data_IF_798626263672
#
_entry.id   IF_798626263672
#
_cell.length_a   1.000
_cell.length_b   1.000
_cell.length_c   1.000
_cell.angle_alpha   90.00
_cell.angle_beta   90.00
_cell.angle_gamma   90.00
#
_symmetry.space_group_name_H-M   'P 1'
#
loop_
_entity.id
_entity.type
_entity.pdbx_description
1 polymer ?
#
# COMPACT_ATOMS: atom_id res chain seq x y z
N UNK A 1 64.33 14.51 5.37
CA UNK A 1 63.59 14.49 3.85
C UNK A 1 62.32 13.83 3.55
N UNK A 2 60.97 14.72 4.89
CA UNK A 2 59.86 13.65 4.65
C UNK A 2 59.14 14.29 3.52
N UNK A 3 58.57 12.97 2.97
CA UNK A 3 57.92 13.26 1.37
C UNK A 3 56.74 14.06 2.01
N UNK A 4 56.19 15.72 1.15
CA UNK A 4 55.44 16.56 1.49
C UNK A 4 54.43 15.90 0.08
N UNK A 5 54.25 14.73 0.69
CA UNK A 5 52.67 14.31 -0.36
C UNK A 5 51.51 14.57 0.17
N UNK A 6 50.78 15.51 -0.47
CA UNK A 6 49.20 16.06 0.23
C UNK A 6 48.62 15.16 0.82
N UNK A 7 47.69 14.93 2.17
CA UNK A 7 47.40 14.79 2.68
C UNK A 7 46.41 14.22 1.77
N UNK A 8 45.72 13.02 1.44
CA UNK A 8 45.18 12.65 0.62
C UNK A 8 43.74 12.76 1.60
N UNK A 9 42.65 13.21 0.84
CA UNK A 9 41.25 13.46 1.95
C UNK A 9 40.41 13.06 1.28
N UNK A 10 39.11 12.31 1.85
CA UNK A 10 37.77 11.88 1.42
C UNK A 10 36.79 12.62 1.75
N UNK A 11 36.53 13.96 0.66
CA UNK A 11 35.87 14.90 1.20
C UNK A 11 34.05 14.94 1.27
N UNK A 12 33.46 13.07 0.48
CA UNK A 12 32.38 12.33 0.56
C UNK A 12 32.30 12.00 1.57
N UNK A 13 32.98 11.79 2.87
CA UNK A 13 33.14 11.22 4.48
C UNK A 13 32.27 12.23 5.06
N UNK A 14 33.08 13.23 4.62
CA UNK A 14 32.63 15.00 5.58
C UNK A 14 31.49 14.78 5.55
N UNK A 15 30.43 15.02 3.76
CA UNK A 15 29.73 15.16 3.23
C UNK A 15 28.75 14.30 4.39
N UNK A 16 28.76 13.02 4.08
CA UNK A 16 27.76 11.81 4.67
C UNK A 16 27.55 11.79 5.98
N UNK A 17 28.83 12.05 6.84
CA UNK A 17 29.05 12.10 8.31
C UNK A 17 27.97 13.30 8.57
N UNK A 18 27.82 14.93 8.20
CA UNK A 18 27.26 15.97 8.33
C UNK A 18 25.94 15.60 7.85
N UNK A 19 25.62 14.99 6.45
CA UNK A 19 24.64 14.99 6.02
C UNK A 19 24.18 16.02 4.69
N UNK A 20 25.28 17.04 4.91
CA UNK A 20 24.47 18.32 4.10
C UNK A 20 26.30 18.88 3.15
N UNK A 21 26.29 19.48 1.96
CA UNK A 21 27.88 19.57 1.91
C UNK A 21 27.81 21.22 2.37
N UNK A 22 29.44 20.83 2.76
CA UNK A 22 29.76 21.76 4.17
C UNK A 22 29.60 23.30 3.28
N UNK A 23 29.80 23.84 2.13
CA UNK A 23 30.01 24.57 1.22
C UNK A 23 28.24 25.60 1.31
N UNK A 24 27.70 24.46 1.66
CA UNK A 24 25.77 25.28 2.07
C UNK A 24 26.11 25.81 3.51
N UNK A 25 26.59 25.18 4.13
CA UNK A 25 26.67 25.83 5.74
C UNK A 25 27.51 27.21 5.65
N UNK A 26 28.25 27.01 4.59
CA UNK A 26 28.87 28.45 4.46
C UNK A 26 28.74 29.55 3.58
N UNK A 27 27.72 29.28 2.98
CA UNK A 27 26.40 30.43 1.81
C UNK A 27 25.99 31.05 2.84
N UNK A 28 25.30 30.18 3.70
CA UNK A 28 23.77 30.33 4.35
C UNK A 28 24.67 31.32 5.53
N UNK A 29 25.76 31.22 6.40
CA UNK A 29 26.53 31.82 6.65
C UNK A 29 26.85 33.10 6.59
N UNK A 30 26.97 33.35 5.22
CA UNK A 30 27.66 34.50 4.46
C UNK A 30 26.48 35.55 4.42
N UNK A 31 25.03 34.66 3.61
CA UNK A 31 23.75 35.44 3.86
C UNK A 31 23.33 35.89 5.08
N UNK A 32 23.45 35.23 6.26
CA UNK A 32 23.25 35.36 7.55
C UNK A 32 24.28 36.81 8.02
N UNK A 33 25.34 36.71 7.88
CA UNK A 33 26.23 37.64 8.29
C UNK A 33 26.05 39.11 6.94
N UNK A 34 25.82 38.93 6.06
CA UNK A 34 25.58 40.11 5.28
C UNK A 34 23.84 40.95 5.50
N UNK A 35 22.91 39.96 6.15
CA UNK A 35 21.92 40.63 6.53
C UNK A 35 22.23 41.44 7.89
N UNK A 36 22.97 40.89 8.76
CA UNK A 36 23.16 41.12 9.73
C UNK A 36 23.96 42.65 9.65
N UNK A 37 24.91 43.28 8.78
CA UNK A 37 25.55 43.81 8.20
C UNK A 37 24.85 45.22 7.74
N UNK A 38 23.10 44.70 7.19
CA UNK A 38 22.61 45.71 6.37
C UNK A 38 21.48 46.28 7.87
N UNK A 39 21.26 45.25 8.21
CA UNK A 39 20.29 45.56 10.06
C UNK A 39 20.85 46.81 10.58
N UNK A 40 22.13 46.06 10.78
CA UNK A 40 23.12 46.92 11.72
C UNK A 40 23.37 48.19 10.89
N UNK A 41 23.44 48.64 9.86
CA UNK A 41 23.77 49.77 9.29
C UNK A 41 22.83 50.70 8.95
N UNK A 42 21.13 49.91 8.64
CA UNK A 42 19.85 50.93 9.12
C UNK A 42 20.09 51.15 10.16
N UNK A 43 19.68 50.25 11.90
CA UNK A 43 19.47 50.84 12.62
C UNK A 43 20.76 52.17 12.92
N UNK A 44 21.86 52.34 12.73
CA UNK A 44 23.13 53.15 12.96
C UNK A 44 22.58 54.61 12.26
N UNK A 45 21.95 54.30 11.29
CA UNK A 45 21.15 55.29 10.35
C UNK A 45 19.98 55.67 11.03
N UNK A 46 19.21 54.98 11.41
CA UNK A 46 18.07 55.53 12.17
C UNK A 46 17.88 56.81 12.96
N UNK A 47 19.09 56.11 13.99
CA UNK A 47 19.29 56.43 15.18
C UNK A 47 20.45 57.94 14.91
N UNK A 48 21.10 58.00 14.00
CA UNK A 48 21.73 58.88 13.27
C UNK A 48 20.96 60.17 13.19
N UNK A 49 19.24 59.55 11.88
CA UNK A 49 18.70 60.94 11.46
C UNK A 49 17.70 60.97 12.55
N UNK A 50 17.71 60.10 14.06
CA UNK A 50 17.09 60.57 14.89
C UNK A 50 18.01 61.58 16.00
N UNK A 51 19.32 61.61 16.04
CA UNK A 51 20.03 62.87 16.56
C UNK A 51 19.56 63.92 15.63
N UNK A 52 19.36 64.05 14.22
CA UNK A 52 20.01 65.08 13.22
C UNK A 52 18.33 65.73 13.46
N UNK A 53 17.49 64.97 13.71
CA UNK A 53 15.79 65.49 13.60
C UNK A 53 15.96 66.56 14.82
N UNK A 54 16.76 66.40 15.95
CA UNK A 54 16.81 67.08 17.32
C UNK A 54 17.81 68.12 16.73
N UNK A 55 18.45 68.24 16.17
CA UNK A 55 18.83 69.24 15.41
C UNK A 55 18.60 70.33 14.70
N UNK A 56 17.84 69.59 14.11
CA UNK A 56 16.73 70.70 13.16
C UNK A 56 15.33 71.44 13.62
N UNK A 57 15.11 70.21 15.00
CA UNK A 57 14.26 71.24 15.80
C UNK A 57 14.41 72.51 16.66
N UNK A 58 16.20 72.12 16.38
CA UNK A 58 17.14 73.26 17.94
C UNK A 58 16.96 74.44 16.75
N UNK A 59 17.02 74.62 14.92
CA UNK A 59 17.28 75.49 14.68
C UNK A 59 18.45 76.03 13.50
N UNK A 60 18.76 74.16 13.85
CA UNK A 60 20.68 74.33 13.49
C UNK A 60 20.18 74.12 11.22
N UNK A 61 21.12 74.48 10.71
CA UNK A 61 21.11 73.92 9.46
C UNK A 61 21.96 72.59 8.93
N UNK A 62 20.69 72.04 9.09
CA UNK A 62 21.18 70.34 9.12
C UNK A 62 21.77 69.72 7.35
N UNK A 63 21.07 70.51 6.48
CA UNK A 63 21.10 69.37 4.91
C UNK A 63 22.85 69.61 4.81
N UNK A 64 23.61 70.18 5.09
CA UNK A 64 24.76 69.60 4.77
C UNK A 64 25.01 68.11 5.71
N UNK A 65 24.80 68.53 6.88
CA UNK A 65 24.80 67.34 7.99
C UNK A 65 23.80 66.25 7.18
N UNK A 66 23.26 65.88 7.08
CA UNK A 66 22.19 65.19 6.33
C UNK A 66 23.51 64.39 4.72
N UNK A 67 23.86 64.79 3.75
CA UNK A 67 24.78 64.84 2.73
C UNK A 67 25.99 64.18 3.28
N UNK A 68 26.05 64.51 4.41
CA UNK A 68 27.80 63.96 5.05
C UNK A 68 27.41 62.58 5.67
N UNK A 69 26.12 62.17 6.40
CA UNK A 69 25.50 61.14 6.62
C UNK A 69 25.63 60.34 5.70
N UNK A 70 24.26 60.09 4.73
CA UNK A 70 24.12 59.51 4.01
C UNK A 70 25.29 59.40 2.84
N UNK A 71 26.04 59.83 2.66
CA UNK A 71 28.03 59.44 1.96
C UNK A 71 28.57 58.81 3.10
N UNK A 72 28.84 59.04 4.10
CA UNK A 72 29.50 58.46 4.92
C UNK A 72 28.91 57.17 5.60
N UNK A 73 27.44 56.98 4.73
CA UNK A 73 26.86 55.61 6.00
C UNK A 73 26.88 54.80 4.52
N UNK A 74 27.08 55.24 3.10
CA UNK A 74 27.01 54.48 2.21
C UNK A 74 28.72 53.76 2.30
N UNK A 75 29.45 54.74 2.61
CA UNK A 75 31.11 54.32 2.70
C UNK A 75 31.20 53.41 3.68
N UNK A 76 30.69 53.18 4.91
CA UNK A 76 30.79 52.44 5.99
C UNK A 76 30.32 51.43 5.49
N UNK A 77 29.07 50.89 4.91
CA UNK A 77 28.40 49.42 4.65
C UNK A 77 29.51 48.84 3.37
N UNK A 78 29.92 50.00 2.37
CA UNK A 78 30.53 49.46 1.35
C UNK A 78 32.02 48.80 1.96
N UNK A 79 32.46 49.55 2.76
CA UNK A 79 33.72 48.76 3.54
C UNK A 79 33.14 47.64 4.58
N UNK A 80 32.39 47.72 5.14
CA UNK A 80 31.48 46.94 5.93
C UNK A 80 31.69 45.28 4.98
N UNK A 81 30.84 45.43 4.00
CA UNK A 81 30.72 44.33 2.80
C UNK A 81 31.75 44.02 2.18
N UNK A 82 32.42 44.73 1.74
CA UNK A 82 34.11 44.37 1.26
C UNK A 82 35.37 43.03 1.96
N UNK A 83 35.18 43.72 3.35
CA UNK A 83 35.94 43.45 4.15
C UNK A 83 35.38 42.19 4.98
N UNK A 84 33.64 41.77 5.27
CA UNK A 84 33.09 40.44 5.68
C UNK A 84 33.38 39.65 4.12
N UNK A 85 33.28 40.02 2.85
CA UNK A 85 33.64 38.85 1.90
C UNK A 85 35.15 38.33 1.83
N UNK A 86 35.83 39.43 1.92
CA UNK A 86 37.18 38.71 2.05
C UNK A 86 37.42 37.68 3.29
N UNK A 87 37.25 38.20 4.72
CA UNK A 87 37.11 37.63 5.55
C UNK A 87 36.54 36.10 5.88
N UNK A 88 35.61 36.62 4.85
CA UNK A 88 34.47 34.94 4.80
C UNK A 88 35.30 33.88 3.51
N UNK A 89 36.03 34.90 2.20
CA UNK A 89 36.77 33.47 1.71
C UNK A 89 38.08 33.20 2.20
N UNK A 90 38.44 34.11 3.17
CA UNK A 90 39.90 33.47 4.18
C UNK A 90 39.04 32.01 5.16
N UNK A 91 37.94 32.77 5.88
CA UNK A 91 37.32 31.67 6.67
C UNK A 91 36.58 30.18 5.66
N UNK A 92 35.89 30.50 4.60
CA UNK A 92 35.98 29.47 3.83
C UNK A 92 36.96 28.26 3.08
N UNK A 93 38.13 28.96 2.59
CA UNK A 93 39.32 28.52 2.77
C UNK A 93 39.91 27.89 4.06
N UNK A 94 39.76 28.16 4.98
CA UNK A 94 40.77 27.74 6.03
C UNK A 94 39.60 26.45 6.55
N UNK A 95 37.96 26.52 6.67
CA UNK A 95 37.01 25.46 7.32
C UNK A 95 37.14 24.38 6.06
N UNK A 96 37.30 24.66 5.28
CA UNK A 96 37.43 23.34 4.43
C UNK A 96 38.61 22.48 4.81
N UNK A 97 40.43 23.32 4.73
CA UNK A 97 41.12 22.51 5.57
C UNK A 97 41.21 22.52 6.81
N UNK A 98 40.24 22.92 7.71
CA UNK A 98 40.83 22.44 9.26
C UNK A 98 39.75 21.85 9.47
N UNK A 99 38.14 22.34 9.22
CA UNK A 99 37.20 21.83 10.09
C UNK A 99 36.73 20.48 9.23
N UNK A 100 36.47 21.15 8.07
CA UNK A 100 35.73 19.49 7.09
C UNK A 100 36.76 18.70 6.16
N UNK A 101 38.25 18.44 6.81
CA UNK A 101 38.68 17.71 6.26
C UNK A 101 38.83 16.02 7.28
N UNK A 102 38.90 15.21 6.65
CA UNK A 102 39.17 13.91 7.09
C UNK A 102 40.23 13.46 6.64
N UNK A 103 41.51 12.91 7.37
CA UNK A 103 42.09 12.42 6.85
C UNK A 103 42.18 10.76 6.58
N UNK A 104 42.35 10.82 5.41
CA UNK A 104 42.57 9.25 5.08
C UNK A 104 43.08 8.36 5.64
N UNK A 105 44.22 8.03 6.75
CA UNK A 105 44.76 7.83 7.48
C UNK A 105 43.60 7.25 9.09
N UNK A 106 42.72 7.83 9.01
CA UNK A 106 42.17 8.07 9.91
C UNK A 106 40.42 7.30 9.82
N UNK A 107 40.42 5.70 10.55
CA UNK A 107 39.43 4.70 10.33
C UNK A 107 37.88 4.89 10.97
N UNK A 108 37.39 6.59 10.13
CA UNK A 108 36.16 6.95 10.70
C UNK A 108 35.02 6.15 9.86
N UNK A 109 34.15 5.25 10.51
CA UNK A 109 33.16 4.48 10.26
C UNK A 109 31.46 5.69 10.23
N UNK A 110 31.02 5.56 9.58
CA UNK A 110 29.91 6.32 9.51
C UNK A 110 28.61 5.76 10.31
N UNK A 111 28.27 6.43 10.93
CA UNK A 111 27.33 5.21 11.95
C UNK A 111 26.00 4.30 10.72
N UNK A 112 25.59 4.67 10.32
CA UNK A 112 24.83 4.03 8.87
C UNK A 112 25.81 2.68 8.23
N UNK A 113 27.19 3.25 7.81
CA UNK A 113 27.95 2.24 7.48
C UNK A 113 28.73 1.06 8.81
N UNK A 114 28.27 1.33 9.73
CA UNK A 114 28.08 0.89 10.74
C UNK A 114 27.36 -1.02 11.12
N UNK A 115 27.96 -1.82 10.41
CA UNK A 115 27.43 -3.66 10.24
C UNK A 115 27.19 -3.16 8.94
N UNK A 116 27.34 -2.73 7.75
CA UNK A 116 27.38 -2.90 6.36
C UNK A 116 28.93 -3.46 5.74
N UNK A 117 28.60 -4.57 5.63
CA UNK A 117 29.20 -6.05 4.82
C UNK A 117 29.76 -5.80 3.53
N UNK A 118 30.64 -5.29 2.91
CA UNK A 118 30.51 -5.41 1.22
C UNK A 118 31.19 -6.59 0.81
N UNK A 119 31.10 -7.47 1.54
CA UNK A 119 32.07 -9.01 1.18
C UNK A 119 31.13 -9.82 0.83
N UNK A 120 29.45 -9.16 0.55
CA UNK A 120 28.48 -9.55 0.15
C UNK A 120 28.93 -10.36 -1.46
N UNK A 121 28.34 -11.36 -1.83
CA UNK A 121 28.36 -11.74 -3.22
C UNK A 121 26.96 -11.29 -3.71
N UNK A 122 27.06 -10.49 -4.94
CA UNK A 122 26.13 -9.90 -5.77
C UNK A 122 24.91 -11.12 -5.85
N UNK A 123 25.19 -12.48 -6.24
CA UNK A 123 24.49 -13.51 -5.76
C UNK A 123 23.09 -13.63 -4.75
N UNK A 124 23.73 -13.31 -4.08
CA UNK A 124 23.38 -13.05 -2.24
C UNK A 124 22.57 -12.14 -2.28
N UNK A 125 23.01 -10.92 -2.66
CA UNK A 125 21.64 -9.60 -2.88
C UNK A 125 20.97 -9.67 -3.92
N UNK A 126 20.62 -10.36 -4.89
CA UNK A 126 19.56 -10.88 -5.97
C UNK A 126 18.68 -11.86 -4.95
N UNK A 127 18.94 -12.99 -4.72
CA UNK A 127 18.54 -13.63 -4.06
C UNK A 127 17.97 -13.41 -2.67
N UNK A 128 17.95 -12.68 -1.85
CA UNK A 128 17.55 -11.26 -0.92
C UNK A 128 16.29 -10.64 -1.69
N UNK A 129 16.60 -9.93 -2.95
CA UNK A 129 16.01 -9.13 -3.11
C UNK A 129 14.57 -9.73 -3.98
N UNK A 130 14.82 -11.18 -4.27
CA UNK A 130 13.50 -11.51 -4.65
C UNK A 130 12.64 -12.68 -3.66
N UNK A 131 13.83 -12.68 -2.30
CA UNK A 131 13.26 -13.00 -0.70
C UNK A 131 11.92 -11.51 -0.51
N UNK A 132 12.65 -10.43 -0.45
CA UNK A 132 12.01 -9.24 0.13
C UNK A 132 10.65 -9.14 -1.06
N UNK A 133 10.69 -9.85 -2.34
CA UNK A 133 9.69 -9.74 -3.33
C UNK A 133 8.45 -10.72 -3.30
N UNK A 134 9.11 -11.69 -2.48
CA UNK A 134 7.95 -12.92 -2.08
C UNK A 134 7.32 -12.89 -0.75
N UNK A 135 8.09 -11.90 0.07
CA UNK A 135 7.33 -11.43 1.28
C UNK A 135 6.83 -10.27 0.91
N UNK A 136 6.95 -9.62 0.09
CA UNK A 136 5.66 -8.32 -0.78
C UNK A 136 4.53 -9.22 -1.02
N UNK A 137 4.60 -10.06 -1.68
CA UNK A 137 3.62 -10.72 -2.52
C UNK A 137 2.51 -11.51 -1.42
N UNK A 138 3.36 -12.50 -0.36
CA UNK A 138 2.57 -12.93 0.90
C UNK A 138 2.01 -11.97 1.42
N UNK A 139 2.64 -10.57 1.97
CA UNK A 139 2.22 -9.67 2.76
C UNK A 139 0.96 -9.24 2.17
N UNK A 140 0.69 -8.96 0.89
CA UNK A 140 -0.67 -8.40 -0.01
C UNK A 140 -2.03 -9.42 0.03
N UNK A 141 -1.30 -10.88 -0.03
CA UNK A 141 -2.00 -12.01 -0.15
C UNK A 141 -2.86 -12.13 1.34
N UNK A 142 -1.94 -11.88 1.88
CA UNK A 142 -2.00 -12.18 3.41
C UNK A 142 -3.59 -11.04 3.72
N UNK A 143 -3.27 -9.68 3.47
CA UNK A 143 -3.94 -8.01 3.53
C UNK A 143 -5.16 -8.77 2.81
N UNK A 144 -5.25 -9.44 1.39
CA UNK A 144 -6.46 -9.88 0.92
C UNK A 144 -7.32 -10.60 1.70
N UNK A 145 -6.88 -11.82 1.96
CA UNK A 145 -7.62 -12.39 3.02
C UNK A 145 -8.07 -12.24 4.26
N UNK A 146 -6.89 -11.13 4.88
CA UNK A 146 -8.13 -10.40 6.02
C UNK A 146 -9.25 -9.44 5.53
N UNK A 147 -9.16 -8.66 4.56
CA UNK A 147 -10.00 -8.02 4.08
C UNK A 147 -11.08 -8.75 3.53
N UNK A 148 -11.52 -9.80 2.96
CA UNK A 148 -12.40 -11.16 2.99
C UNK A 148 -12.53 -11.87 4.34
N UNK A 149 -11.93 -11.83 5.74
CA UNK A 149 -12.24 -12.44 6.61
C UNK A 149 -13.28 -11.15 7.28
N UNK A 150 -12.82 -10.00 7.33
CA UNK A 150 -13.77 -8.82 7.82
C UNK A 150 -15.03 -8.05 7.11
N UNK A 151 -14.85 -8.99 5.72
CA UNK A 151 -16.70 -8.81 4.73
C UNK A 151 -17.24 -9.69 5.35
N UNK A 152 -16.53 -11.22 5.71
CA UNK A 152 -17.77 -11.82 6.44
C UNK A 152 -18.02 -12.18 7.55
N UNK A 153 -17.19 -11.27 8.43
CA UNK A 153 -17.97 -10.95 9.68
C UNK A 153 -18.65 -10.21 9.74
N UNK A 154 -18.46 -9.01 8.99
CA UNK A 154 -19.71 -8.16 9.18
C UNK A 154 -21.45 -8.62 8.41
N UNK A 155 -20.73 -9.48 7.52
CA UNK A 155 -22.25 -10.49 7.04
C UNK A 155 -22.82 -11.55 7.97
N UNK A 156 -21.74 -12.24 9.18
CA UNK A 156 -21.91 -12.90 10.03
C UNK A 156 -22.79 -12.27 10.87
N UNK A 157 -22.52 -10.81 11.44
CA UNK A 157 -23.14 -10.06 12.53
C UNK A 157 -24.43 -9.41 11.84
N UNK A 158 -24.58 -9.20 10.33
CA UNK A 158 -25.94 -8.64 10.30
C UNK A 158 -27.07 -10.08 10.05
N UNK A 159 -26.64 -10.89 9.61
CA UNK A 159 -27.45 -12.48 9.61
C UNK A 159 -27.86 -12.86 10.96
N UNK A 160 -26.77 -12.37 12.03
CA UNK A 160 -26.96 -12.96 13.47
C UNK A 160 -27.92 -12.07 14.22
N UNK A 161 -27.68 -10.71 13.77
CA UNK A 161 -28.81 -9.99 14.41
C UNK A 161 -30.08 -9.74 13.68
N UNK A 162 -30.29 -10.66 12.47
CA UNK A 162 -31.57 -10.52 11.99
C UNK A 162 -32.17 -12.03 12.27
N UNK A 163 -30.96 -13.04 12.55
CA UNK A 163 -32.09 -14.60 13.27
C UNK A 163 -31.91 -13.66 14.47
N UNK A 164 -31.54 -12.84 15.15
CA UNK A 164 -31.59 -12.95 16.67
C UNK A 164 -33.24 -12.06 16.88
N UNK A 165 -33.68 -11.10 15.74
CA UNK A 165 -34.68 -10.29 15.53
C UNK A 165 -35.92 -11.55 15.42
N UNK A 166 -35.95 -12.78 14.64
CA UNK A 166 -36.36 -13.33 14.47
C UNK A 166 -37.31 -14.32 15.55
N UNK A 167 -36.04 -14.98 16.04
CA UNK A 167 -36.04 -15.81 17.24
C UNK A 167 -36.68 -14.85 18.64
N UNK A 168 -37.18 -13.17 18.67
CA UNK A 168 -37.24 -12.81 19.29
C UNK A 168 -38.70 -12.21 19.20
N UNK A 169 -39.02 -12.14 17.59
CA UNK A 169 -40.58 -12.50 17.02
C UNK A 169 -41.30 -13.57 17.21
N UNK A 170 -40.50 -14.82 17.42
CA UNK A 170 -40.73 -16.10 17.36
C UNK A 170 -41.29 -16.69 18.90
N UNK A 171 -40.50 -16.13 19.63
CA UNK A 171 -40.52 -16.56 21.20
C UNK A 171 -41.79 -16.01 22.26
N UNK A 172 -42.15 -14.89 21.00
CA UNK A 172 -44.28 -14.86 21.59
C UNK A 172 -44.85 -16.07 21.52
N UNK A 173 -44.48 -16.73 20.31
CA UNK A 173 -45.12 -18.07 19.63
C UNK A 173 -45.15 -19.51 20.99
N UNK A 174 -43.66 -19.39 21.55
CA UNK A 174 -43.55 -20.72 22.55
C UNK A 174 -44.50 -20.66 23.87
N UNK A 175 -45.13 -19.57 24.41
CA UNK A 175 -46.07 -20.21 25.29
C UNK A 175 -47.31 -20.10 24.66
N UNK A 176 -47.72 -19.40 23.88
CA UNK A 176 -48.89 -19.88 22.75
C UNK A 176 -48.77 -20.77 21.98
N UNK A 177 -48.21 -21.81 22.14
CA UNK A 177 -47.90 -23.51 21.83
C UNK A 177 -48.11 -24.08 22.70
N UNK A 178 -47.78 -23.62 24.02
CA UNK A 178 -47.67 -24.32 25.22
C UNK A 178 -48.98 -24.61 26.05
N UNK A 179 -49.60 -23.43 25.46
CA UNK A 179 -51.41 -23.21 25.53
C UNK A 179 -52.20 -23.87 24.28
N UNK A 180 -51.76 -23.85 23.28
CA UNK A 180 -52.41 -25.02 22.60
C UNK A 180 -52.28 -26.42 22.50
N UNK A 181 -51.39 -26.98 22.99
CA UNK A 181 -51.17 -27.86 23.19
C UNK A 181 -52.10 -28.91 24.47
N UNK A 182 -52.47 -28.10 25.11
CA UNK A 182 -53.98 -27.79 26.29
C UNK A 182 -55.19 -28.07 25.49
N UNK A 183 -55.28 -27.16 24.65
CA UNK A 183 -56.43 -27.23 23.21
C UNK A 183 -56.15 -28.47 22.32
N UNK A 184 -54.83 -29.17 21.89
CA UNK A 184 -55.28 -30.07 20.66
C UNK A 184 -55.17 -31.64 21.49
N UNK A 185 -55.24 -31.90 22.74
CA UNK A 185 -55.39 -33.08 23.23
C UNK A 185 -57.10 -33.68 22.90
N UNK A 186 -57.93 -32.52 22.88
CA UNK A 186 -59.62 -33.39 22.01
C UNK A 186 -59.44 -33.63 20.80
N UNK A 187 -58.58 -32.80 20.16
CA UNK A 187 -58.53 -33.04 18.66
C UNK A 187 -57.62 -34.65 17.77
N UNK A 188 -56.56 -34.24 19.04
CA UNK A 188 -55.91 -35.86 18.96
C UNK A 188 -56.68 -37.20 19.33
N UNK A 189 -57.00 -37.14 20.69
CA UNK A 189 -57.97 -37.87 21.06
C UNK A 189 -59.33 -38.19 20.07
N UNK A 190 -59.90 -37.35 19.22
CA UNK A 190 -60.62 -37.15 17.78
C UNK A 190 -60.03 -38.40 16.80
N UNK A 191 -59.16 -37.75 16.75
CA UNK A 191 -58.19 -38.35 15.39
C UNK A 191 -57.62 -40.03 15.52
N UNK A 192 -57.28 -40.48 17.11
CA UNK A 192 -57.15 -41.57 17.73
C UNK A 192 -58.47 -42.72 17.71
N UNK A 193 -59.68 -42.23 17.74
CA UNK A 193 -60.89 -42.39 17.47
C UNK A 193 -61.09 -42.92 15.83
N UNK A 194 -60.90 -41.76 15.04
CA UNK A 194 -60.93 -42.39 13.68
C UNK A 194 -60.11 -43.61 13.11
N UNK A 195 -59.13 -43.68 13.57
CA UNK A 195 -57.79 -43.98 13.51
C UNK A 195 -58.44 -45.82 13.86
N UNK A 196 -59.38 -45.80 15.00
CA UNK A 196 -59.69 -47.10 15.14
C UNK A 196 -61.12 -47.84 14.73
N UNK A 197 -61.63 -46.55 13.85
CA UNK A 197 -62.52 -46.68 12.59
C UNK A 197 -62.20 -47.87 11.34
N UNK A 198 -60.53 -47.48 11.07
CA UNK A 198 -60.11 -47.99 9.43
C UNK A 198 -59.56 -49.19 9.72
N UNK A 199 -59.40 -49.86 10.50
CA UNK A 199 -59.11 -51.55 10.70
C UNK A 199 -60.25 -52.45 9.94
N UNK A 200 -60.43 -52.09 8.31
CA UNK A 200 -60.64 -53.08 7.71
C UNK A 200 -59.64 -53.85 6.64
N UNK A 201 -59.57 -54.94 6.47
CA UNK A 201 -58.40 -55.93 5.96
C UNK A 201 -58.09 -55.33 5.10
N UNK A 202 -56.28 -54.48 3.97
CA UNK A 202 -56.32 -54.77 3.47
C UNK A 202 -55.99 -55.70 2.49
N UNK A 203 -56.21 -56.14 1.06
CA UNK A 203 -55.61 -57.66 0.78
C UNK A 203 -54.56 -57.26 0.11
N UNK A 204 -53.20 -58.25 0.28
CA UNK A 204 -51.95 -58.50 0.06
C UNK A 204 -51.35 -58.18 -1.36
N UNK A 205 -50.19 -57.48 -1.64
CA UNK A 205 -49.65 -57.34 -3.00
C UNK A 205 -49.55 -58.16 -4.04
N UNK A 206 -50.42 -58.28 -5.58
CA UNK A 206 -49.57 -58.99 -6.20
C UNK A 206 -48.38 -57.95 -7.11
N UNK A 207 -47.71 -58.60 -7.89
CA UNK A 207 -46.15 -58.14 -8.14
C UNK A 207 -46.10 -57.38 -9.44
N UNK A 208 -44.97 -56.44 -9.01
CA UNK A 208 -44.74 -55.75 -9.94
C UNK A 208 -45.06 -55.35 -11.46
N UNK A 209 -45.33 -54.46 -11.96
CA UNK A 209 -44.92 -53.39 -12.90
C UNK A 209 -45.43 -51.88 -13.15
N UNK A 210 -44.16 -51.55 -13.43
CA UNK A 210 -44.35 -50.11 -13.90
C UNK A 210 -43.84 -48.64 -12.93
N UNK A 211 -42.16 -48.77 -13.50
CA UNK A 211 -41.61 -47.23 -13.10
C UNK A 211 -42.10 -46.07 -12.74
N UNK A 212 -41.60 -45.86 -11.38
CA UNK A 212 -41.69 -44.20 -11.26
C UNK A 212 -40.86 -44.46 -9.94
N UNK A 213 -39.70 -44.15 -9.52
CA UNK A 213 -38.99 -43.61 -8.56
C UNK A 213 -39.07 -41.97 -8.12
N UNK A 214 -39.54 -41.98 -7.37
CA UNK A 214 -39.82 -40.20 -6.96
C UNK A 214 -38.12 -39.92 -5.88
N UNK A 215 -37.29 -39.12 -6.44
CA UNK A 215 -35.97 -39.27 -6.05
C UNK A 215 -36.07 -37.83 -4.84
N UNK A 216 -35.81 -38.56 -3.21
CA UNK A 216 -35.59 -37.66 -2.11
C UNK A 216 -34.23 -37.61 -2.31
N UNK A 217 -33.79 -36.66 -3.11
CA UNK A 217 -32.20 -36.18 -2.39
C UNK A 217 -31.72 -34.90 -3.35
N UNK A 218 -31.87 -33.90 -3.00
CA UNK A 218 -31.46 -32.75 -3.22
C UNK A 218 -31.96 -31.89 -4.41
N UNK A 219 -31.70 -30.28 -3.99
CA UNK A 219 -32.35 -29.34 -5.29
C UNK A 219 -32.03 -29.78 -6.53
N UNK A 220 -31.30 -29.87 -6.40
CA UNK A 220 -30.66 -30.53 -8.12
C UNK A 220 -31.37 -31.38 -9.11
N UNK A 221 -31.04 -32.33 -8.20
CA UNK A 221 -31.86 -33.97 -8.40
C UNK A 221 -33.64 -33.58 -9.21
N UNK A 222 -34.14 -33.06 -8.23
CA UNK A 222 -35.62 -32.15 -8.05
C UNK A 222 -35.47 -31.24 -9.40
N UNK A 223 -34.52 -30.83 -9.94
CA UNK A 223 -34.44 -29.75 -11.05
C UNK A 223 -34.44 -30.48 -12.27
N UNK A 224 -33.69 -31.30 -12.07
CA UNK A 224 -33.19 -32.20 -13.31
C UNK A 224 -34.38 -33.08 -13.29
N UNK A 225 -35.26 -34.16 -12.25
CA UNK A 225 -36.20 -34.55 -12.46
C UNK A 225 -37.51 -33.76 -13.15
N UNK A 226 -37.81 -32.26 -12.63
CA UNK A 226 -38.94 -31.71 -13.13
C UNK A 226 -38.76 -31.03 -14.45
N UNK A 227 -37.30 -30.73 -14.93
CA UNK A 227 -36.76 -30.79 -16.25
C UNK A 227 -37.23 -32.03 -17.57
N UNK A 228 -36.86 -32.73 -16.83
CA UNK A 228 -37.09 -34.03 -17.60
C UNK A 228 -38.77 -34.64 -17.79
N UNK A 229 -39.29 -34.04 -16.58
CA UNK A 229 -41.25 -34.45 -17.07
C UNK A 229 -41.29 -33.35 -17.24
N UNK A 230 -41.11 -32.11 -17.56
CA UNK A 230 -41.72 -31.38 -18.52
C UNK A 230 -41.25 -31.63 -19.67
N UNK A 231 -39.64 -32.54 -20.07
CA UNK A 231 -39.73 -32.50 -21.14
C UNK A 231 -40.40 -33.23 -22.11
N UNK A 232 -41.12 -34.74 -20.74
CA UNK A 232 -41.82 -35.58 -21.46
C UNK A 232 -43.46 -35.31 -21.07
N UNK A 233 -43.59 -34.30 -20.59
CA UNK A 233 -45.34 -33.52 -20.66
C UNK A 233 -45.04 -32.54 -22.23
N UNK A 234 -44.05 -32.24 -23.07
CA UNK A 234 -43.75 -31.20 -24.37
C UNK A 234 -43.94 -32.10 -25.39
N UNK A 235 -44.03 -33.46 -25.40
CA UNK A 235 -43.99 -33.79 -27.07
C UNK A 235 -45.16 -33.93 -27.13
N UNK A 236 -45.84 -32.82 -27.54
CA UNK A 236 -46.56 -32.37 -28.54
C UNK A 236 -45.72 -31.83 -29.57
N UNK A 237 -45.25 -31.69 -29.64
CA UNK A 237 -43.87 -31.99 -31.01
C UNK A 237 -44.00 -30.39 -31.96
N UNK A 238 -44.18 -29.24 -31.18
CA UNK A 238 -44.16 -28.02 -31.77
C UNK A 238 -43.46 -26.75 -30.97
N UNK A 239 -43.33 -27.25 -29.93
CA UNK A 239 -42.65 -26.43 -29.15
C UNK A 239 -40.63 -26.22 -28.88
N UNK A 240 -40.66 -27.71 -29.35
CA UNK A 240 -38.79 -27.98 -28.96
C UNK A 240 -38.01 -27.39 -30.29
N UNK A 241 -38.63 -27.10 -31.63
CA UNK A 241 -37.67 -26.32 -32.28
C UNK A 241 -37.49 -25.11 -32.17
N UNK A 242 -38.47 -24.31 -31.44
CA UNK A 242 -38.17 -22.85 -31.42
C UNK A 242 -37.44 -22.40 -29.69
N UNK A 243 -37.32 -23.68 -28.81
CA UNK A 243 -36.77 -23.42 -28.16
C UNK A 243 -35.17 -23.45 -28.13
N UNK A 244 -34.81 -24.32 -28.95
CA UNK A 244 -33.51 -24.52 -29.92
C UNK A 244 -33.00 -22.90 -30.61
N UNK A 245 -33.75 -22.86 -31.59
CA UNK A 245 -33.78 -21.78 -32.38
C UNK A 245 -33.39 -20.16 -31.23
N UNK A 246 -34.33 -20.17 -29.97
CA UNK A 246 -33.50 -19.18 -29.38
C UNK A 246 -32.60 -19.72 -28.50
N UNK A 247 -32.24 -20.44 -27.90
CA UNK A 247 -31.25 -20.86 -27.46
C UNK A 247 -29.95 -20.62 -28.33
N UNK A 248 -29.83 -21.23 -29.94
CA UNK A 248 -28.70 -20.86 -30.57
C UNK A 248 -28.42 -19.21 -31.15
N UNK A 249 -30.00 -18.69 -30.96
CA UNK A 249 -29.56 -17.16 -30.91
C UNK A 249 -29.30 -16.69 -30.00
N UNK A 250 -29.15 -16.90 -28.38
CA UNK A 250 -28.56 -16.31 -26.95
C UNK A 250 -26.96 -16.63 -27.31
N UNK A 251 -26.55 -18.04 -27.79
CA UNK A 251 -25.25 -18.16 -27.79
C UNK A 251 -24.59 -17.39 -28.76
N UNK A 252 -25.33 -17.05 -29.79
CA UNK A 252 -24.39 -16.02 -31.05
C UNK A 252 -24.17 -15.05 -30.49
N UNK A 253 -25.21 -14.15 -29.60
CA UNK A 253 -25.38 -12.67 -29.56
C UNK A 253 -24.20 -12.32 -28.22
N UNK A 254 -23.52 -13.95 -27.50
CA UNK A 254 -22.40 -13.56 -26.30
C UNK A 254 -20.98 -13.40 -27.24
N UNK A 255 -21.20 -13.79 -28.41
CA UNK A 255 -19.59 -13.59 -29.22
C UNK A 255 -19.45 -12.82 -29.77
N UNK A 256 -20.05 -11.75 -29.56
CA UNK A 256 -19.54 -10.20 -30.21
C UNK A 256 -19.41 -9.46 -29.59
N UNK A 257 -19.45 -9.45 -27.95
CA UNK A 257 -19.09 -8.45 -26.86
C UNK A 257 -18.00 -8.56 -26.38
N UNK A 258 -16.94 -9.11 -26.43
CA UNK A 258 -15.35 -9.20 -26.19
C UNK A 258 -14.55 -9.00 -27.42
N UNK A 259 -14.79 -8.00 -28.70
CA UNK A 259 -13.65 -7.73 -29.12
C UNK A 259 -12.31 -6.65 -28.29
N UNK A 260 -10.96 -6.86 -28.27
CA UNK A 260 -10.11 -6.08 -27.83
C UNK A 260 -9.47 -5.14 -27.10
N UNK A 261 -8.69 -5.54 -26.62
CA UNK A 261 -7.03 -4.69 -26.21
C UNK A 261 -6.44 -5.49 -26.10
N UNK A 262 -4.94 -5.46 -27.46
CA UNK A 262 -3.66 -6.04 -26.49
C UNK A 262 -2.54 -5.32 -26.07
N UNK A 263 -1.78 -5.87 -25.65
CA UNK A 263 -0.74 -5.89 -26.78
C UNK A 263 0.61 -7.27 -26.29
N UNK A 264 1.40 -7.31 -27.57
CA UNK A 264 1.89 -8.73 -28.05
C UNK A 264 3.18 -9.43 -27.10
N UNK A 265 3.29 -10.63 -26.66
CA UNK A 265 4.38 -11.78 -26.69
C UNK A 265 5.26 -11.91 -27.56
N UNK A 266 6.20 -11.61 -28.01
CA UNK A 266 7.23 -12.07 -28.79
C UNK A 266 7.19 -13.53 -28.34
N UNK A 267 7.88 -14.61 -29.22
CA UNK A 267 7.72 -15.47 -29.25
C UNK A 267 9.73 -15.98 -29.12
N UNK A 268 9.82 -16.05 -27.96
CA UNK A 268 11.25 -17.03 -27.79
C UNK A 268 11.37 -18.00 -28.13
N UNK A 269 12.53 -18.03 -29.41
CA UNK A 269 13.19 -19.22 -29.73
C UNK A 269 14.11 -19.70 -28.71
N UNK A 270 13.51 -21.13 -28.37
CA UNK A 270 14.49 -22.16 -27.38
C UNK A 270 15.39 -22.76 -28.52
N UNK A 271 16.40 -22.02 -28.66
CA UNK A 271 17.61 -22.84 -29.06
C UNK A 271 18.16 -24.13 -28.22
N UNK A 272 17.72 -25.87 -28.65
CA UNK A 272 18.28 -26.28 -28.55
C UNK A 272 19.91 -26.38 -28.86
N UNK A 273 20.80 -26.68 -28.17
CA UNK A 273 21.84 -27.32 -28.30
C UNK A 273 23.03 -27.05 -27.45
N UNK A 274 23.06 -28.28 -27.01
CA UNK A 274 24.12 -29.06 -26.77
C UNK A 274 25.00 -28.24 -25.36
N UNK A 275 25.57 -28.58 -23.83
CA UNK A 275 26.68 -29.68 -24.30
C UNK A 275 26.66 -30.56 -23.09
N UNK A 276 27.41 -32.07 -23.32
CA UNK A 276 27.85 -33.11 -23.14
C UNK A 276 29.17 -33.48 -22.37
N UNK A 277 29.68 -33.72 -21.43
CA UNK A 277 30.79 -33.74 -20.54
C UNK A 277 31.33 -32.84 -19.56
N UNK A 278 31.50 -32.83 -18.54
CA UNK A 278 32.60 -33.45 -17.98
C UNK A 278 32.41 -34.04 -16.82
N UNK A 279 32.70 -35.54 -16.37
CA UNK A 279 33.56 -36.28 -15.70
C UNK A 279 35.04 -35.27 -15.04
N UNK A 280 35.32 -35.12 -13.39
CA UNK A 280 36.20 -35.39 -13.51
C UNK A 280 36.14 -35.60 -11.53
N UNK A 281 36.77 -36.90 -11.19
CA UNK A 281 36.89 -36.99 -9.78
C UNK A 281 37.49 -36.56 -8.96
N UNK A 282 36.94 -36.45 -7.41
CA UNK A 282 38.38 -36.94 -6.22
C UNK A 282 37.16 -36.84 -5.12
N UNK A 283 37.05 -38.08 -4.54
CA UNK A 283 36.93 -39.14 -3.36
C UNK A 283 38.59 -39.40 -2.78
N UNK A 284 38.82 -38.82 -1.88
CA UNK A 284 39.84 -39.50 -1.27
C UNK A 284 40.20 -38.51 0.22
N UNK A 285 40.09 -39.20 1.15
CA UNK A 285 40.22 -39.06 2.36
C UNK A 285 40.05 -40.33 3.42
N UNK A 286 41.04 -41.19 3.04
CA UNK A 286 41.64 -42.21 4.59
C UNK A 286 43.04 -41.65 4.38
#
# INVERSE_FOLDING_TARGET
MSSNEPPKTHPMLATELLGFQPQLLLDELMSAVNETIYESTARVEEFLNEWIDEKERAGEDVEPLKKELEHGMHALQTLLENYADLAFDFFEAWSHRNIFVIDEGLPIVAPHQRGLDLEVPLERERELQIEVETLRRKLDNMRRQYAKIRRCEAQAAVSRRKAEALLKSISFIEPAVLESEKATKPLADFLAALRKLYDIPRPEPSPATGTSMRPTAGKEAYLSWAVDRLMKDADGDKFASRAEEEVRQLMASDDMALGTSSPPRVPVKVDEDTDDSLSDSMTSQG
#
